data_IF_609158211125
#
_entry.id   IF_609158211125
#
_cell.length_a   1.000
_cell.length_b   1.000
_cell.length_c   1.000
_cell.angle_alpha   90.00
_cell.angle_beta   90.00
_cell.angle_gamma   90.00
#
_symmetry.space_group_name_H-M   'P 1'
#
loop_
_entity.id
_entity.type
_entity.pdbx_description
1 polymer ?
#
# COMPACT_ATOMS: atom_id res chain seq x y z
N UNK A 1 15.31 -6.44 -22.95
CA UNK A 1 14.89 -7.49 -21.85
C UNK A 1 13.73 -6.83 -21.70
N UNK A 2 12.64 -7.74 -20.83
CA UNK A 2 11.07 -7.45 -20.47
C UNK A 2 11.53 -6.93 -19.18
N UNK A 3 10.44 -6.20 -18.90
CA UNK A 3 10.46 -5.60 -17.92
C UNK A 3 9.38 -6.35 -16.72
N UNK A 4 9.69 -6.03 -15.59
CA UNK A 4 9.20 -6.90 -14.60
C UNK A 4 7.38 -6.05 -14.18
N UNK A 5 6.54 -6.23 -13.38
CA UNK A 5 5.32 -5.60 -13.72
C UNK A 5 5.34 -5.52 -11.70
N UNK A 6 4.90 -4.30 -11.05
CA UNK A 6 4.48 -4.03 -9.91
C UNK A 6 3.06 -3.80 -9.76
N UNK A 7 2.45 -3.77 -9.29
CA UNK A 7 0.93 -3.60 -8.79
C UNK A 7 1.01 -2.33 -7.36
N UNK A 8 0.57 -1.28 -7.61
CA UNK A 8 0.11 -0.53 -6.10
C UNK A 8 -1.46 0.02 -6.45
N UNK A 9 -1.45 -0.66 -5.27
CA UNK A 9 -3.08 -0.29 -5.05
C UNK A 9 -3.64 0.78 -4.03
N UNK A 10 -4.48 1.83 -4.57
CA UNK A 10 -4.91 2.63 -3.27
C UNK A 10 -4.24 3.82 -4.15
N UNK A 11 -4.39 3.86 -5.20
CA UNK A 11 -2.89 5.76 -5.45
C UNK A 11 -4.08 6.46 -5.46
N UNK A 12 -3.92 7.48 -4.90
CA UNK A 12 -4.74 8.74 -4.87
C UNK A 12 -4.13 10.08 -5.62
N UNK A 13 -3.70 10.63 -4.71
CA UNK A 13 -2.99 12.31 -4.91
C UNK A 13 -1.53 11.93 -5.41
N UNK A 14 -1.13 12.74 -6.36
CA UNK A 14 -0.04 13.06 -7.02
C UNK A 14 1.38 12.77 -5.72
N UNK A 15 1.15 13.81 -4.87
CA UNK A 15 1.96 13.73 -3.79
C UNK A 15 1.23 13.25 -2.33
N UNK A 16 1.35 11.84 -2.73
CA UNK A 16 0.91 10.42 -1.84
C UNK A 16 1.50 9.56 -1.80
N UNK A 17 1.79 8.79 -0.77
CA UNK A 17 2.52 7.46 -0.54
C UNK A 17 2.14 6.68 -2.01
N UNK A 18 1.16 5.75 -2.25
CA UNK A 18 0.59 5.48 -3.59
C UNK A 18 1.77 5.80 -4.55
N UNK A 19 1.62 7.48 -4.76
CA UNK A 19 2.34 7.68 -6.22
C UNK A 19 3.78 7.78 -5.40
N UNK A 20 4.48 7.73 -4.43
CA UNK A 20 5.84 7.65 -4.39
C UNK A 20 6.62 6.10 -4.24
N UNK A 21 5.78 5.18 -3.99
CA UNK A 21 6.08 3.41 -4.32
C UNK A 21 5.62 3.84 -5.84
N UNK A 22 4.68 4.04 -6.99
CA UNK A 22 4.55 3.96 -8.01
C UNK A 22 6.15 4.39 -8.84
N UNK A 23 6.76 5.50 -8.31
CA UNK A 23 7.51 6.49 -8.51
C UNK A 23 9.00 6.02 -8.78
N UNK A 24 8.86 4.99 -7.42
CA UNK A 24 10.11 4.42 -6.54
C UNK A 24 10.29 3.12 -7.42
N UNK A 25 9.59 2.42 -8.29
CA UNK A 25 9.24 1.30 -8.44
C UNK A 25 9.90 1.17 -9.85
N UNK A 26 9.39 2.46 -10.88
CA UNK A 26 9.01 2.74 -11.79
C UNK A 26 10.74 3.23 -12.35
N UNK A 27 11.09 3.54 -11.62
CA UNK A 27 12.81 4.01 -11.35
C UNK A 27 13.99 2.94 -11.63
N UNK A 28 13.16 2.08 -10.51
CA UNK A 28 13.97 0.66 -11.07
C UNK A 28 13.72 -0.55 -11.64
N UNK A 29 13.24 0.24 -12.76
CA UNK A 29 12.82 -0.36 -14.31
C UNK A 29 11.13 -1.60 -14.17
N UNK A 30 10.54 -1.57 -13.34
CA UNK A 30 9.38 -1.85 -13.17
C UNK A 30 8.10 -0.92 -14.00
N UNK A 31 7.24 -1.87 -14.49
CA UNK A 31 6.13 -1.16 -15.43
C UNK A 31 4.87 -0.95 -14.50
N UNK A 32 4.41 -0.02 -14.10
CA UNK A 32 3.46 0.01 -12.52
C UNK A 32 2.27 0.01 -12.83
N UNK A 33 1.52 -0.46 -12.67
CA UNK A 33 -0.12 -0.61 -13.06
C UNK A 33 -0.49 0.25 -11.39
N UNK A 34 -0.61 1.68 -12.01
CA UNK A 34 -1.43 2.53 -10.83
C UNK A 34 -2.63 2.33 -10.47
N UNK A 35 -3.34 1.21 -9.38
CA UNK A 35 -4.44 1.28 -9.11
C UNK A 35 -5.25 2.03 -8.56
N UNK A 36 -6.11 2.49 -8.22
CA UNK A 36 -7.14 3.38 -7.35
C UNK A 36 -8.39 3.94 -8.14
N UNK A 37 -9.44 4.92 -7.53
CA UNK A 37 -10.37 4.74 -7.72
C UNK A 37 -11.01 6.27 -8.44
N UNK A 38 -10.22 6.73 -8.74
CA UNK A 38 -10.38 8.33 -9.60
C UNK A 38 -9.40 8.13 -10.41
N UNK A 39 -9.97 8.30 -11.62
CA UNK A 39 -9.44 8.33 -13.05
C UNK A 39 -8.08 9.52 -13.08
N UNK A 40 -8.78 10.11 -13.12
CA UNK A 40 -7.86 11.83 -13.17
C UNK A 40 -6.79 11.85 -12.11
N UNK A 41 -6.50 11.30 -11.14
CA UNK A 41 -5.88 10.91 -9.94
C UNK A 41 -4.87 10.01 -10.55
N UNK A 42 -5.19 8.82 -10.55
CA UNK A 42 -3.80 7.72 -11.09
C UNK A 42 -3.46 8.33 -12.37
N UNK A 43 -3.76 9.02 -13.40
CA UNK A 43 -3.11 9.18 -14.53
C UNK A 43 -2.39 10.58 -14.30
N UNK A 44 -2.87 11.34 -13.77
CA UNK A 44 -1.54 12.42 -13.34
C UNK A 44 -0.32 11.90 -12.62
N UNK A 45 -0.45 10.58 -12.05
CA UNK A 45 0.66 9.71 -11.48
C UNK A 45 1.18 9.16 -12.08
N UNK A 46 0.60 8.24 -13.51
CA UNK A 46 1.48 7.77 -14.76
C UNK A 46 1.74 8.54 -15.64
N UNK A 47 1.25 9.68 -15.76
CA UNK A 47 1.99 10.86 -16.76
C UNK A 47 2.81 11.62 -16.14
N UNK A 48 3.34 11.56 -14.59
CA UNK A 48 4.70 12.38 -13.71
C UNK A 48 5.56 11.00 -14.12
N UNK A 49 5.14 9.94 -13.71
CA UNK A 49 5.92 9.03 -14.22
C UNK A 49 6.59 8.50 -15.71
N UNK A 50 5.58 8.53 -16.47
CA UNK A 50 6.12 8.89 -18.22
C UNK A 50 7.13 9.82 -18.61
N UNK A 51 6.62 11.09 -17.95
CA UNK A 51 7.76 12.10 -17.97
C UNK A 51 9.21 12.31 -17.87
N UNK A 52 9.17 11.03 -16.56
CA UNK A 52 11.09 10.92 -16.16
C UNK A 52 11.11 9.71 -17.04
N UNK A 53 10.65 8.93 -17.75
CA UNK A 53 11.06 7.87 -18.76
C UNK A 53 10.36 6.21 -18.47
N UNK A 54 10.08 6.75 -17.17
CA UNK A 54 9.08 5.39 -16.36
C UNK A 54 8.19 4.49 -16.84
N UNK A 55 7.87 3.60 -16.44
CA UNK A 55 6.99 2.97 -17.56
C UNK A 55 5.71 2.49 -16.45
N UNK A 56 4.44 2.90 -16.74
CA UNK A 56 3.27 2.69 -16.06
C UNK A 56 1.93 2.97 -16.61
N UNK A 57 0.50 2.35 -15.87
CA UNK A 57 -0.44 2.54 -16.66
C UNK A 57 -1.75 2.92 -15.39
N UNK A 58 -2.53 3.49 -16.29
CA UNK A 58 -3.90 3.66 -14.95
C UNK A 58 -4.66 2.51 -15.05
N UNK A 59 -5.06 1.70 -13.88
CA UNK A 59 -6.16 0.87 -13.08
C UNK A 59 -6.81 1.46 -12.55
N UNK A 60 -8.15 1.77 -13.06
CA UNK A 60 -9.53 2.30 -12.46
C UNK A 60 -10.41 1.03 -11.38
N UNK A 61 -9.84 1.12 -10.17
CA UNK A 61 -9.87 -0.34 -9.26
C UNK A 61 -10.79 0.53 -7.94
N UNK A 62 -11.74 -0.16 -7.72
CA UNK A 62 -12.09 -0.44 -6.52
C UNK A 62 -11.62 -1.20 -5.71
N UNK A 63 -10.99 -1.09 -4.60
CA UNK A 63 -10.34 -2.80 -3.90
C UNK A 63 -11.20 -3.28 -3.12
N UNK A 64 -12.42 -2.96 -3.06
CA UNK A 64 -13.90 -3.37 -1.95
C UNK A 64 -14.49 -4.27 -3.19
N UNK A 65 -14.27 -4.22 -4.62
CA UNK A 65 -14.97 -5.10 -5.23
C UNK A 65 -14.12 -5.85 -5.70
N UNK A 66 -14.66 -7.58 -5.55
CA UNK A 66 -14.01 -8.27 -6.01
C UNK A 66 -13.69 -8.59 -7.77
N UNK A 67 -14.96 -8.50 -8.06
CA UNK A 67 -14.30 -8.29 -9.65
C UNK A 67 -13.45 -6.91 -9.93
N UNK A 68 -13.26 -5.82 -9.80
CA UNK A 68 -12.05 -5.16 -9.97
C UNK A 68 -10.66 -5.40 -9.54
N UNK A 69 -10.51 -6.30 -8.45
CA UNK A 69 -9.45 -6.86 -7.90
C UNK A 69 -9.19 -8.01 -8.80
N UNK A 70 -9.79 -8.75 -9.46
CA UNK A 70 -9.34 -9.66 -9.96
C UNK A 70 -9.38 -9.35 -11.43
N UNK A 71 -10.03 -8.57 -12.04
CA UNK A 71 -9.46 -7.58 -13.42
C UNK A 71 -7.90 -7.19 -13.21
N UNK A 72 -7.67 -6.44 -12.39
CA UNK A 72 -6.48 -6.09 -11.70
C UNK A 72 -5.67 -6.87 -12.12
N UNK A 73 -5.96 -8.39 -11.51
CA UNK A 73 -4.64 -8.94 -11.20
C UNK A 73 -4.54 -9.95 -12.67
N UNK A 74 -5.37 -10.26 -13.30
CA UNK A 74 -5.55 -10.46 -14.84
C UNK A 74 -4.52 -9.73 -15.43
N UNK A 75 -5.16 -8.46 -15.74
CA UNK A 75 -4.35 -7.88 -16.38
C UNK A 75 -2.19 -7.79 -15.55
N UNK A 76 -2.39 -8.17 -14.57
CA UNK A 76 -0.90 -7.88 -13.48
C UNK A 76 -0.11 -9.46 -14.58
N UNK A 77 -0.47 -10.31 -14.44
CA UNK A 77 0.11 -11.39 -14.87
C UNK A 77 0.07 -11.94 -16.64
N UNK A 78 -0.96 -10.85 -17.43
CA UNK A 78 -0.92 -11.05 -18.63
C UNK A 78 -0.62 -9.60 -19.01
N UNK A 79 0.48 -8.91 -18.47
CA UNK A 79 0.56 -7.27 -19.10
C UNK A 79 1.18 -7.30 -20.29
N UNK A 80 1.02 -8.29 -21.09
CA UNK A 80 1.17 -8.06 -22.69
C UNK A 80 2.73 -7.85 -23.69
N UNK A 81 3.11 -7.71 -24.26
CA UNK A 81 4.61 -8.01 -25.19
C UNK A 81 5.22 -7.09 -24.50
N UNK A 82 6.38 -7.52 -23.94
CA UNK A 82 7.94 -7.00 -24.14
C UNK A 82 7.88 -6.44 -21.95
N UNK A 83 6.49 -7.26 -21.14
CA UNK A 83 6.37 -7.10 -19.73
C UNK A 83 6.01 -8.65 -19.22
N UNK A 84 6.76 -8.43 -17.87
CA UNK A 84 6.59 -9.99 -17.00
C UNK A 84 5.55 -9.80 -16.19
N UNK A 85 5.10 -10.99 -16.14
CA UNK A 85 3.95 -11.00 -14.66
C UNK A 85 4.28 -10.58 -13.49
N UNK A 86 3.60 -9.88 -12.67
CA UNK A 86 3.74 -8.89 -11.19
C UNK A 86 4.89 -9.93 -10.89
N UNK A 87 5.62 -9.21 -10.05
CA UNK A 87 6.54 -9.86 -8.63
C UNK A 87 6.37 -8.84 -7.34
N UNK A 88 5.64 -7.81 -7.74
CA UNK A 88 5.88 -7.03 -6.62
C UNK A 88 4.21 -6.28 -6.55
N UNK A 89 3.44 -6.20 -5.65
CA UNK A 89 2.42 -5.93 -4.81
C UNK A 89 2.41 -5.25 -3.68
N UNK A 90 1.82 -3.94 -3.61
CA UNK A 90 1.64 -2.87 -2.63
C UNK A 90 0.11 -2.73 -2.21
N UNK A 91 -0.60 -3.36 -0.90
CA UNK A 91 -1.98 -2.37 -1.01
C UNK A 91 -1.67 -1.25 0.27
N UNK A 92 -2.11 -0.26 -0.38
CA UNK A 92 -1.94 1.10 0.72
C UNK A 92 -3.08 1.55 0.61
N UNK A 93 -4.27 1.10 0.36
CA UNK A 93 -5.43 1.75 0.30
C UNK A 93 -5.98 1.87 2.14
N UNK A 94 -6.51 3.03 2.05
CA UNK A 94 -6.89 3.12 3.61
C UNK A 94 -7.32 4.46 3.91
N UNK A 95 -8.15 4.83 4.50
CA UNK A 95 -8.70 6.22 5.82
C UNK A 95 -8.57 6.38 7.00
N UNK A 96 -8.26 7.75 7.41
CA UNK A 96 -8.67 7.44 8.96
C UNK A 96 -8.76 8.79 9.02
N UNK A 97 -9.93 9.00 10.13
CA UNK A 97 -10.89 9.88 10.45
C UNK A 97 -10.99 9.89 12.35
N UNK A 98 -10.57 10.72 12.86
CA UNK A 98 -11.63 10.36 14.47
C UNK A 98 -12.69 10.72 14.82
N UNK A 99 -13.36 10.01 14.69
CA UNK A 99 -14.75 9.96 15.32
C UNK A 99 -14.83 9.61 17.11
N UNK A 100 -15.66 10.38 17.66
CA UNK A 100 -15.91 9.55 18.99
C UNK A 100 -16.27 8.46 18.71
N UNK A 101 -16.33 7.78 19.73
CA UNK A 101 -16.21 6.05 19.73
C UNK A 101 -17.97 6.19 20.04
N UNK A 102 -18.73 7.02 20.55
CA UNK A 102 -20.42 7.15 20.63
C UNK A 102 -20.76 7.70 18.79
N UNK A 103 -20.62 8.44 18.41
CA UNK A 103 -20.95 8.69 17.42
C UNK A 103 -20.20 8.21 16.12
N UNK A 104 -19.96 6.51 16.24
CA UNK A 104 -19.10 5.83 14.99
C UNK A 104 -20.48 4.99 14.73
N UNK A 105 -20.97 5.03 13.81
CA UNK A 105 -21.98 4.52 13.33
C UNK A 105 -21.27 3.13 13.09
N UNK A 106 -22.53 2.35 12.78
CA UNK A 106 -22.19 1.15 11.82
C UNK A 106 -21.86 0.90 10.70
N UNK A 107 -22.53 1.48 9.94
CA UNK A 107 -22.22 2.03 8.60
C UNK A 107 -20.59 2.68 8.15
N UNK A 108 -20.45 3.70 9.03
CA UNK A 108 -19.03 4.19 9.15
C UNK A 108 -17.84 2.70 9.66
N UNK A 109 -18.11 2.37 10.88
CA UNK A 109 -17.51 1.61 10.86
C UNK A 109 -17.09 -0.06 9.95
N UNK A 110 -18.46 0.39 9.09
CA UNK A 110 -18.46 -1.18 8.15
C UNK A 110 -17.66 -0.47 6.92
N UNK A 111 -17.78 1.05 6.76
CA UNK A 111 -16.84 1.56 5.50
C UNK A 111 -15.40 1.13 5.87
N UNK A 112 -14.85 1.69 6.99
CA UNK A 112 -13.36 1.95 7.28
C UNK A 112 -13.05 0.75 7.20
N UNK A 113 -13.75 -0.62 7.65
CA UNK A 113 -13.15 -2.34 7.67
C UNK A 113 -13.07 -2.46 6.21
N UNK A 114 -14.36 -2.24 5.70
CA UNK A 114 -13.94 -2.36 4.28
C UNK A 114 -12.57 -2.13 3.45
N UNK A 115 -12.84 -0.51 3.51
CA UNK A 115 -11.43 -0.11 2.67
C UNK A 115 -10.40 -0.62 3.43
N UNK A 116 -10.16 -0.69 4.89
CA UNK A 116 -8.90 -0.80 5.22
C UNK A 116 -8.42 -2.35 5.41
N UNK A 117 -9.01 -3.08 5.42
CA UNK A 117 -9.15 -4.50 5.94
C UNK A 117 -10.06 -5.62 5.04
N UNK A 118 -10.98 -5.35 4.33
CA UNK A 118 -11.47 -6.48 3.68
C UNK A 118 -11.08 -6.19 2.34
N UNK A 119 -10.71 -5.21 1.56
CA UNK A 119 -9.70 -4.23 0.47
C UNK A 119 -8.45 -5.21 0.14
N UNK A 120 -7.50 -5.20 1.55
CA UNK A 120 -6.76 -5.57 1.35
C UNK A 120 -6.91 -7.79 1.70
N UNK A 121 -7.37 -8.09 1.71
CA UNK A 121 -7.82 -9.42 1.94
C UNK A 121 -8.51 -9.69 0.84
N UNK A 122 -8.90 -9.08 -0.18
CA UNK A 122 -9.28 -9.28 -1.64
C UNK A 122 -7.62 -9.58 -2.03
N UNK A 123 -7.28 -8.15 -2.02
CA UNK A 123 -5.99 -7.85 -2.97
C UNK A 123 -5.00 -9.05 -2.41
N UNK A 124 -4.76 -9.14 -1.11
CA UNK A 124 -3.65 -9.97 -0.74
C UNK A 124 -4.16 -11.80 -1.25
N UNK A 125 -5.69 -12.28 -1.61
CA UNK A 125 -5.89 -13.14 -2.05
C UNK A 125 -5.65 -13.67 -3.29
N UNK A 126 -6.17 -12.29 -4.56
CA UNK A 126 -5.77 -12.52 -5.65
C UNK A 126 -4.01 -12.44 -6.25
N UNK A 127 -3.07 -11.68 -5.30
CA UNK A 127 -2.08 -12.01 -5.29
C UNK A 127 -1.61 -13.39 -4.58
N UNK A 128 -1.85 -14.33 -3.68
CA UNK A 128 -1.29 -15.40 -3.35
C UNK A 128 -1.64 -16.50 -4.66
N UNK A 129 -3.07 -16.20 -5.34
CA UNK A 129 -3.73 -16.71 -6.20
C UNK A 129 -2.67 -16.84 -7.65
N UNK A 130 -2.26 -15.72 -7.56
CA UNK A 130 -1.45 -15.68 -8.86
C UNK A 130 -0.24 -15.52 -8.83
N UNK A 131 0.42 -15.67 -7.66
CA UNK A 131 2.19 -15.37 -7.25
C UNK A 131 2.87 -16.82 -6.57
N UNK A 132 2.19 -17.54 -6.01
CA UNK A 132 2.19 -18.80 -5.70
C UNK A 132 2.42 -19.44 -6.50
N UNK A 133 1.71 -19.96 -7.84
CA UNK A 133 2.31 -20.54 -8.80
C UNK A 133 3.66 -20.28 -9.25
N UNK A 134 3.98 -18.86 -9.54
CA UNK A 134 5.55 -18.91 -10.15
C UNK A 134 6.56 -19.00 -9.23
N UNK A 135 6.11 -19.32 -7.80
CA UNK A 135 7.20 -19.58 -6.58
C UNK A 135 7.98 -18.18 -6.19
N UNK A 136 7.57 -17.22 -6.64
CA UNK A 136 8.26 -16.18 -6.61
C UNK A 136 7.21 -14.76 -6.29
N UNK A 137 7.47 -13.54 -5.80
CA UNK A 137 7.20 -12.42 -5.45
C UNK A 137 6.52 -11.41 -3.90
N UNK A 138 6.34 -10.70 -3.94
CA UNK A 138 6.84 -9.47 -2.79
C UNK A 138 5.02 -9.08 -2.25
N UNK A 139 4.44 -9.47 -1.46
CA UNK A 139 2.99 -8.36 -1.27
C UNK A 139 3.31 -7.61 0.11
N UNK A 140 3.27 -5.98 -0.12
CA UNK A 140 3.25 -5.04 1.46
C UNK A 140 2.04 -5.07 1.74
N UNK A 141 1.29 -4.86 2.71
CA UNK A 141 0.69 -4.32 3.51
C UNK A 141 1.33 -2.89 4.45
N UNK A 142 0.58 -1.98 3.53
CA UNK A 142 0.57 -0.87 4.56
C UNK A 142 -0.08 -0.40 5.79
N UNK A 143 0.63 -0.59 7.01
CA UNK A 143 0.25 -0.93 8.15
C UNK A 143 0.09 0.86 8.99
N UNK A 144 -0.26 0.48 9.87
CA UNK A 144 -0.49 2.09 11.01
C UNK A 144 0.16 1.37 12.20
N UNK A 145 0.49 2.61 13.15
CA UNK A 145 -0.08 2.09 14.82
C UNK A 145 -0.78 1.92 15.26
N UNK A 146 -1.85 1.84 14.37
CA UNK A 146 -3.50 1.33 15.03
C UNK A 146 -3.40 0.41 14.66
N UNK A 147 -2.78 -0.68 13.74
CA UNK A 147 -2.37 -1.97 13.76
C UNK A 147 -2.08 -2.64 14.96
N UNK A 148 -1.18 -1.87 15.54
CA UNK A 148 -1.04 -2.31 17.48
C UNK A 148 -1.68 -1.96 18.38
N UNK A 149 -1.89 -0.96 18.20
CA UNK A 149 -2.84 0.07 19.57
C UNK A 149 -4.02 0.72 18.68
N UNK A 150 -5.05 0.36 19.69
CA UNK A 150 -6.09 1.70 20.07
C UNK A 150 -5.90 2.99 20.26
N UNK A 151 -6.02 4.14 19.97
CA UNK A 151 -6.00 5.31 20.09
C UNK A 151 -7.43 6.14 20.34
N UNK A 152 -7.56 6.65 21.33
CA UNK A 152 -9.03 7.48 21.58
C UNK A 152 -9.35 8.45 20.25
N UNK A 153 -10.72 8.13 19.66
CA UNK A 153 -11.60 7.98 18.87
C UNK A 153 -11.03 7.73 17.23
N UNK A 154 -10.09 6.73 17.80
CA UNK A 154 -10.05 5.87 16.11
C UNK A 154 -10.22 4.34 16.12
N UNK A 155 -11.68 3.73 16.79
CA UNK A 155 -11.70 2.17 16.76
C UNK A 155 -11.88 1.54 15.99
N UNK A 156 -12.45 2.58 14.77
CA UNK A 156 -13.17 2.01 13.50
C UNK A 156 -11.63 1.70 12.50
N UNK A 157 -10.69 2.72 12.72
CA UNK A 157 -9.86 2.56 11.82
C UNK A 157 -8.85 1.64 12.32
N UNK A 158 -8.51 1.43 13.93
CA UNK A 158 -8.01 0.47 14.08
C UNK A 158 -8.53 -0.81 14.25
N UNK A 159 -9.78 -1.46 14.37
CA UNK A 159 -9.96 -2.54 13.61
C UNK A 159 -9.87 -2.94 12.83
N UNK A 160 -9.84 -2.02 11.63
CA UNK A 160 -9.40 -2.70 10.14
C UNK A 160 -7.84 -2.49 9.85
N UNK A 161 -7.50 -1.88 10.18
CA UNK A 161 -5.86 -1.99 10.39
C UNK A 161 -5.14 -2.96 11.53
N UNK A 162 -5.65 -3.19 12.46
CA UNK A 162 -5.30 -4.93 13.61
C UNK A 162 -5.40 -5.74 12.34
N UNK A 163 -6.99 -6.29 11.88
CA UNK A 163 -7.21 -7.29 10.91
C UNK A 163 -6.43 -6.92 9.98
N UNK A 164 -5.95 -6.39 9.03
CA UNK A 164 -5.22 -6.21 7.86
C UNK A 164 -3.72 -6.83 8.21
N UNK A 165 -3.11 -6.96 9.29
CA UNK A 165 -1.67 -7.08 10.04
C UNK A 165 -2.24 -8.46 10.32
N UNK A 166 -3.76 -9.42 10.96
CA UNK A 166 -3.80 -10.34 11.16
C UNK A 166 -3.95 -11.05 9.85
N UNK A 167 -4.29 -10.55 8.60
CA UNK A 167 -4.51 -11.08 7.30
C UNK A 167 -2.88 -11.79 6.31
N UNK A 168 -1.86 -10.36 6.48
CA UNK A 168 -0.51 -10.35 6.43
C UNK A 168 0.22 -11.55 7.46
N UNK A 169 0.10 -11.40 8.40
CA UNK A 169 0.69 -12.79 9.33
C UNK A 169 0.18 -13.96 8.63
N UNK A 170 -1.14 -14.05 8.64
CA UNK A 170 -1.49 -15.50 7.95
C UNK A 170 -1.13 -15.90 6.95
N UNK A 171 -0.86 -14.71 5.78
CA UNK A 171 -0.73 -15.09 4.74
C UNK A 171 1.07 -15.56 4.67
N UNK A 172 1.59 -14.49 5.26
CA UNK A 172 3.43 -14.73 5.48
C UNK A 172 3.72 -16.34 6.08
N UNK A 173 3.22 -16.70 6.87
CA UNK A 173 3.39 -18.18 7.32
C UNK A 173 3.04 -19.28 6.13
N UNK A 174 1.58 -18.64 5.86
CA UNK A 174 1.05 -19.97 4.91
C UNK A 174 1.57 -19.78 3.14
N UNK A 175 2.31 -19.20 2.87
CA UNK A 175 3.00 -18.75 0.79
C UNK A 175 4.18 -18.67 1.43
N UNK A 176 4.69 -18.12 2.58
CA UNK A 176 6.14 -17.88 2.71
C UNK A 176 6.82 -19.40 2.27
N UNK A 177 6.82 -20.22 2.95
CA UNK A 177 7.24 -21.47 2.27
C UNK A 177 7.50 -21.82 1.01
N UNK A 178 6.38 -21.15 0.27
CA UNK A 178 5.40 -21.56 -1.48
C UNK A 178 6.70 -20.40 -2.45
N UNK A 179 7.50 -19.55 -1.65
CA UNK A 179 8.35 -18.40 -1.88
C UNK A 179 7.41 -17.38 -2.06
N UNK A 180 6.65 -16.53 -1.38
CA UNK A 180 5.48 -15.91 -1.17
C UNK A 180 6.12 -14.44 -0.35
N UNK A 181 7.20 -13.73 -1.01
CA UNK A 181 7.53 -12.82 0.61
C UNK A 181 6.06 -11.98 0.79
N UNK A 182 5.37 -11.93 1.87
CA UNK A 182 4.69 -10.68 2.60
C UNK A 182 4.99 -10.25 3.94
N UNK A 183 4.96 -8.54 3.93
CA UNK A 183 5.02 -8.23 4.86
C UNK A 183 4.28 -6.83 5.01
N UNK A 184 4.18 -6.37 6.73
CA UNK A 184 3.60 -5.61 6.88
C UNK A 184 4.56 -4.43 7.83
N UNK A 185 3.86 -3.06 6.56
CA UNK A 185 5.02 -2.33 7.41
C UNK A 185 4.00 -1.08 8.01
N UNK A 186 4.40 -1.66 9.57
CA UNK A 186 3.68 -0.43 10.51
C UNK A 186 4.18 1.35 9.90
N UNK A 187 3.63 2.44 9.47
CA UNK A 187 3.95 3.79 9.98
C UNK A 187 3.07 4.17 11.05
N UNK A 188 4.08 4.73 12.09
CA UNK A 188 3.61 4.76 12.99
C UNK A 188 4.43 6.39 13.55
N UNK A 189 2.95 7.40 12.65
CA UNK A 189 3.42 9.08 12.65
C UNK A 189 2.73 9.34 11.51
N UNK A 190 2.99 10.68 11.42
CA UNK A 190 2.06 11.26 10.21
C UNK A 190 2.97 11.11 8.85
N UNK A 191 2.02 10.77 8.08
CA UNK A 191 2.81 10.89 6.29
C UNK A 191 2.80 12.47 6.06
N UNK A 192 3.78 12.77 5.89
CA UNK A 192 4.26 13.72 5.05
C UNK A 192 3.82 14.07 3.37
N UNK A 193 1.79 14.08 3.27
CA UNK A 193 1.44 13.85 1.97
C UNK A 193 0.25 14.96 1.78
N UNK A 194 0.04 15.05 0.80
CA UNK A 194 -1.17 15.82 0.23
C UNK A 194 -2.54 15.89 1.14
N UNK A 195 -2.39 14.71 1.88
CA UNK A 195 -4.09 14.29 2.41
C UNK A 195 -3.74 14.92 3.85
N UNK A 196 -2.60 14.82 4.15
CA UNK A 196 -2.12 15.64 5.53
C UNK A 196 -2.17 17.03 5.73
N UNK A 197 -1.19 17.49 4.50
CA UNK A 197 -1.25 19.17 4.08
C UNK A 197 -2.62 19.65 3.97
N UNK A 198 -3.28 19.08 3.34
CA UNK A 198 -4.35 19.62 3.11
C UNK A 198 -5.79 19.64 4.31
N UNK A 199 -5.28 18.61 5.55
CA UNK A 199 -6.28 18.67 6.81
C UNK A 199 -5.85 19.23 7.64
N UNK A 200 -4.73 19.37 7.99
CA UNK A 200 -3.43 19.49 9.17
C UNK A 200 -2.44 20.33 8.76
N UNK A 201 -2.62 21.40 7.96
CA UNK A 201 -1.29 21.87 7.21
C UNK A 201 -0.46 22.82 8.73
N UNK A 202 -1.20 23.16 9.85
CA UNK A 202 0.11 23.60 11.33
C UNK A 202 0.55 22.53 11.82
N UNK A 203 0.15 21.26 11.70
CA UNK A 203 0.83 20.21 12.02
C UNK A 203 2.22 19.84 11.80
N UNK A 204 2.34 20.59 10.48
CA UNK A 204 3.54 20.17 9.53
C UNK A 204 4.81 21.13 10.36
N UNK A 205 4.22 22.30 10.41
CA UNK A 205 5.15 23.35 11.28
C UNK A 205 5.30 23.13 12.71
N UNK A 206 4.09 22.55 13.62
CA UNK A 206 4.54 22.00 14.54
C UNK A 206 5.38 21.06 14.97
N UNK A 207 5.58 20.02 13.85
CA UNK A 207 6.20 18.32 14.05
C UNK A 207 7.98 19.38 13.33
N UNK A 208 8.03 20.24 12.81
CA UNK A 208 9.12 20.77 12.08
C UNK A 208 9.76 19.70 11.04
N UNK A 209 11.16 20.07 11.05
CA UNK A 209 11.84 19.13 9.72
C UNK A 209 11.89 17.57 10.34
N UNK A 210 11.91 16.88 9.46
CA UNK A 210 11.42 15.48 9.55
C UNK A 210 10.91 15.18 10.76
N UNK A 211 9.99 16.08 11.34
CA UNK A 211 9.16 15.06 12.43
C UNK A 211 7.61 14.68 11.54
N UNK A 212 7.73 14.57 10.27
CA UNK A 212 6.83 13.84 9.76
C UNK A 212 7.77 12.55 9.19
N UNK A 213 6.88 11.45 8.63
CA UNK A 213 7.23 10.45 7.52
C UNK A 213 7.38 11.19 5.88
N UNK A 214 8.55 10.97 5.52
CA UNK A 214 8.75 11.17 4.14
C UNK A 214 8.41 10.20 3.45
N UNK A 215 7.54 10.15 2.07
CA UNK A 215 6.59 9.31 1.26
C UNK A 215 7.52 8.86 0.63
N UNK A 216 8.49 9.40 0.28
CA UNK A 216 9.76 8.75 -0.71
C UNK A 216 10.72 7.65 0.38
N UNK A 217 11.28 8.35 1.46
CA UNK A 217 11.80 7.38 2.61
C UNK A 217 10.42 5.97 2.81
N UNK A 218 9.42 5.91 3.32
CA UNK A 218 8.60 4.86 3.04
C UNK A 218 8.68 4.06 1.51
N UNK A 219 8.58 4.50 0.58
CA UNK A 219 8.79 4.07 -0.66
C UNK A 219 9.99 3.56 -1.20
N UNK A 220 10.92 3.65 -0.43
CA UNK A 220 12.87 2.93 -0.17
C UNK A 220 12.34 2.00 0.47
N UNK A 221 11.91 2.38 1.67
CA UNK A 221 11.83 1.00 2.34
C UNK A 221 10.84 -0.03 1.65
N UNK A 222 10.06 -0.02 1.35
CA UNK A 222 9.21 -0.77 0.08
C UNK A 222 10.01 -1.28 -0.89
N UNK A 223 10.94 -0.93 -1.26
CA UNK A 223 11.75 -1.28 -2.27
C UNK A 223 12.90 -2.32 -1.91
N UNK A 224 13.06 -1.72 -0.46
CA UNK A 224 14.50 -2.52 0.31
C UNK A 224 13.88 -4.30 0.30
N UNK A 225 12.69 -3.86 1.28
CA UNK A 225 11.89 -5.31 1.71
C UNK A 225 11.89 -5.80 0.20
N UNK A 226 11.35 -5.56 -0.60
CA UNK A 226 11.49 -6.50 -1.70
C UNK A 226 12.55 -7.06 -2.63
N UNK A 227 13.90 -6.50 -2.12
CA UNK A 227 15.14 -7.05 -2.40
C UNK A 227 15.83 -7.72 -1.37
N UNK A 228 15.29 -8.24 -0.53
CA UNK A 228 15.40 -9.53 0.38
C UNK A 228 15.98 -10.65 -0.10
N UNK A 229 16.86 -11.28 0.35
CA UNK A 229 16.77 -12.81 0.15
C UNK A 229 16.23 -13.17 0.63
N UNK A 230 15.99 -14.44 0.19
CA UNK A 230 14.85 -15.61 0.57
C UNK A 230 15.27 -16.07 2.26
N UNK A 231 16.82 -16.13 2.85
CA UNK A 231 16.93 -16.61 4.16
C UNK A 231 16.98 -15.01 4.90
N UNK A 232 16.12 -14.16 4.71
CA UNK A 232 15.89 -12.85 5.58
C UNK A 232 15.48 -11.87 5.07
N UNK A 233 14.02 -12.67 5.60
CA UNK A 233 12.58 -11.64 5.01
C UNK A 233 12.20 -11.15 5.64
N UNK A 234 12.13 -10.01 6.08
CA UNK A 234 11.50 -9.12 7.36
C UNK A 234 10.15 -9.15 7.23
N UNK A 235 9.19 -9.45 8.29
CA UNK A 235 7.69 -10.01 7.94
C UNK A 235 6.98 -8.90 8.50
N UNK A 236 7.36 -7.82 9.20
CA UNK A 236 6.90 -6.59 9.86
C UNK A 236 8.01 -5.57 10.02
N UNK A 237 7.62 -4.22 9.61
CA UNK A 237 8.93 -3.66 9.82
C UNK A 237 8.37 -2.35 10.22
N UNK A 238 8.64 -1.37 11.10
CA UNK A 238 8.21 -0.31 11.61
C UNK A 238 9.15 0.91 11.35
N UNK A 239 7.92 1.82 10.65
CA UNK A 239 8.78 3.12 10.09
C UNK A 239 8.00 4.22 11.42
N UNK A 240 8.87 5.18 11.53
CA UNK A 240 8.36 6.32 12.44
C UNK A 240 9.34 7.25 12.19
N UNK A 241 9.06 8.63 12.59
CA UNK A 241 10.16 10.14 12.71
C UNK A 241 10.76 10.00 13.87
N UNK A 242 11.91 10.23 13.98
CA UNK A 242 12.66 10.25 14.75
C UNK A 242 12.08 10.75 15.96
N UNK A 243 11.00 12.40 16.21
CA UNK A 243 10.73 12.74 16.88
C UNK A 243 9.29 12.43 17.28
N UNK A 244 9.08 11.15 17.05
CA UNK A 244 7.49 10.39 17.32
C UNK A 244 7.62 9.60 18.79
N UNK A 245 7.32 9.82 19.82
CA UNK A 245 6.93 9.40 20.39
C UNK A 245 6.87 7.77 20.73
N UNK A 246 7.28 6.56 21.12
CA UNK A 246 6.39 5.66 21.55
C UNK A 246 5.64 5.37 22.07
#
# INVERSE_FOLDING_TARGET
MSKPTAVVVGVGAEHGLGAAASRRFAREGHHVLVAGRTPAKIELVVRAIVATGGSAEPVVTDATREGDVARLFDRAIAPGAGLEPTDLVVFNAGNNRRIDFREVTAQAFEEFWRVGCFAGFLVGREAARRLVPLGHGTVIFTGASASLRGKPGYAQFAAAKAGLRMIAQSMAREFGPQGLHVAHVVIDGGINGQRLLSRAPDLIKQRGEDGLLGIDAIAETYWQIHLQPRSAWAHEVDLRPFKEPF
#
